data_IF_211407223821
#
_entry.id   IF_211407223821
#
_cell.length_a   1.000
_cell.length_b   1.000
_cell.length_c   1.000
_cell.angle_alpha   90.00
_cell.angle_beta   90.00
_cell.angle_gamma   90.00
#
_symmetry.space_group_name_H-M   'P 1'
#
loop_
_entity.id
_entity.type
_entity.pdbx_description
1 polymer ?
#
# COMPACT_ATOMS: atom_id res chain seq x y z
N UNK A 1 8.28 36.98 -41.79
CA UNK A 1 8.08 35.86 -41.61
C UNK A 1 7.67 34.36 -42.79
N UNK A 2 7.99 33.60 -43.28
CA UNK A 2 7.30 32.83 -44.19
C UNK A 2 6.28 31.84 -43.46
N UNK A 3 5.26 31.25 -43.80
CA UNK A 3 4.67 30.14 -43.93
C UNK A 3 5.26 29.02 -43.88
N UNK A 4 6.34 28.63 -44.54
CA UNK A 4 7.43 27.63 -44.76
C UNK A 4 8.23 27.90 -43.76
N UNK A 5 8.82 28.95 -43.27
CA UNK A 5 9.55 29.07 -41.79
C UNK A 5 9.26 28.43 -40.87
N UNK A 6 7.17 28.82 -40.65
CA UNK A 6 6.86 28.30 -39.35
C UNK A 6 6.74 27.25 -39.61
N UNK A 7 6.33 26.35 -40.79
CA UNK A 7 5.98 25.12 -40.63
C UNK A 7 7.21 24.02 -40.36
N UNK A 8 8.37 24.78 -40.89
CA UNK A 8 9.79 23.97 -40.66
C UNK A 8 9.93 24.05 -39.30
N UNK A 9 9.65 25.03 -39.09
CA UNK A 9 9.99 25.23 -37.11
C UNK A 9 9.05 24.26 -36.27
N UNK A 10 7.61 24.11 -36.79
CA UNK A 10 6.87 23.41 -36.40
C UNK A 10 7.54 21.61 -36.13
N UNK A 11 7.98 21.18 -37.48
CA UNK A 11 8.44 19.92 -38.08
C UNK A 11 9.28 19.73 -36.92
N UNK A 12 10.32 20.47 -37.08
CA UNK A 12 11.63 20.24 -35.91
C UNK A 12 10.70 20.29 -34.26
N UNK A 13 10.06 21.38 -33.97
CA UNK A 13 9.38 21.05 -32.54
C UNK A 13 8.58 19.43 -32.38
N UNK A 14 7.85 19.39 -33.43
CA UNK A 14 7.40 17.91 -33.29
C UNK A 14 7.79 17.14 -33.28
N UNK A 15 9.14 17.07 -33.85
CA UNK A 15 9.84 15.90 -34.09
C UNK A 15 10.67 15.55 -32.62
N UNK A 16 11.29 16.56 -32.75
CA UNK A 16 11.81 16.45 -30.93
C UNK A 16 10.66 16.27 -29.80
N UNK A 17 9.46 16.60 -29.76
CA UNK A 17 8.68 16.14 -28.79
C UNK A 17 8.40 15.05 -29.07
N UNK A 18 8.00 14.40 -30.32
CA UNK A 18 8.11 12.65 -30.47
C UNK A 18 9.10 11.49 -29.76
N UNK A 19 10.18 12.50 -29.63
CA UNK A 19 11.65 11.48 -28.85
C UNK A 19 11.29 11.89 -27.47
N UNK A 20 11.32 13.14 -27.19
CA UNK A 20 11.50 13.05 -25.40
C UNK A 20 10.16 12.44 -25.10
N UNK A 21 9.00 12.23 -25.26
CA UNK A 21 8.13 11.70 -24.71
C UNK A 21 8.25 9.98 -24.07
N UNK A 22 8.45 9.20 -25.36
CA UNK A 22 8.83 7.76 -24.62
C UNK A 22 9.94 7.53 -24.10
N UNK A 23 10.65 8.10 -24.17
CA UNK A 23 12.10 8.33 -23.15
C UNK A 23 11.66 8.27 -21.94
N UNK A 24 10.45 9.90 -21.15
CA UNK A 24 10.22 10.08 -20.29
C UNK A 24 9.28 8.41 -19.43
N UNK A 25 8.35 8.21 -20.44
CA UNK A 25 7.31 7.17 -19.68
C UNK A 25 7.92 6.06 -19.89
N UNK A 26 9.11 5.18 -20.19
CA UNK A 26 10.23 4.42 -20.25
C UNK A 26 10.59 4.86 -19.15
N UNK A 27 11.08 5.56 -18.52
CA UNK A 27 12.35 5.32 -17.18
C UNK A 27 10.91 5.68 -16.25
N UNK A 28 9.78 6.21 -16.11
CA UNK A 28 8.96 5.89 -15.21
C UNK A 28 8.37 4.35 -14.73
N UNK A 29 8.20 3.82 -15.99
CA UNK A 29 8.01 2.12 -15.81
C UNK A 29 8.58 1.64 -15.07
N UNK A 30 10.27 1.87 -15.23
CA UNK A 30 11.29 1.30 -14.40
C UNK A 30 11.40 1.38 -12.98
N UNK A 31 11.15 2.73 -12.82
CA UNK A 31 10.88 3.31 -11.53
C UNK A 31 9.76 2.03 -10.96
N UNK A 32 8.79 2.23 -11.27
CA UNK A 32 7.62 1.44 -10.81
C UNK A 32 7.75 0.01 -10.30
N UNK A 33 8.69 -0.34 -11.40
CA UNK A 33 9.16 -1.87 -11.44
C UNK A 33 9.97 -1.70 -10.21
N UNK A 34 10.60 -0.90 -10.16
CA UNK A 34 12.04 -1.18 -8.85
C UNK A 34 11.20 -1.20 -7.21
N UNK A 35 10.52 -0.32 -7.57
CA UNK A 35 9.76 -0.08 -6.70
C UNK A 35 8.83 -1.49 -5.62
N UNK A 36 7.99 -1.76 -6.69
CA UNK A 36 7.31 -2.95 -6.57
C UNK A 36 8.17 -4.23 -6.65
N UNK A 37 9.96 -4.63 -6.52
CA UNK A 37 10.49 -5.10 -6.39
C UNK A 37 10.91 -4.68 -5.15
N UNK A 38 11.45 -3.41 -4.71
CA UNK A 38 11.74 -2.78 -3.20
C UNK A 38 10.20 -3.90 -2.04
N UNK A 39 9.48 -3.37 -2.13
CA UNK A 39 8.33 -3.60 -1.44
C UNK A 39 7.61 -5.26 -1.19
N UNK A 40 8.06 -6.15 -2.32
CA UNK A 40 8.24 -7.67 -2.45
C UNK A 40 9.34 -8.28 -1.84
N UNK A 41 10.30 -6.90 -1.52
CA UNK A 41 11.51 -7.47 -0.81
C UNK A 41 11.12 -7.25 1.04
N UNK A 42 10.19 -6.01 1.09
CA UNK A 42 10.54 -5.82 2.29
C UNK A 42 9.04 -6.39 2.97
N UNK A 43 8.38 -6.96 2.01
CA UNK A 43 7.08 -7.66 2.52
C UNK A 43 7.68 -9.45 3.17
N UNK A 44 8.20 -9.53 2.25
CA UNK A 44 9.09 -10.97 2.66
C UNK A 44 10.23 -11.29 3.58
N UNK A 45 10.44 -9.89 4.17
CA UNK A 45 11.78 -9.60 4.85
C UNK A 45 10.33 -9.76 6.39
N UNK A 46 9.60 -8.81 6.18
CA UNK A 46 8.64 -9.09 7.56
C UNK A 46 8.20 -9.98 8.07
N UNK A 47 7.72 -11.18 6.81
CA UNK A 47 7.34 -12.50 6.97
C UNK A 47 8.08 -13.11 7.80
N UNK A 48 9.39 -13.25 7.54
CA UNK A 48 11.04 -13.91 8.37
C UNK A 48 10.77 -13.41 9.52
N UNK A 49 10.87 -11.70 9.43
CA UNK A 49 11.39 -11.42 10.94
C UNK A 49 9.88 -11.69 11.89
N UNK A 50 8.73 -11.69 11.23
CA UNK A 50 7.84 -12.47 12.16
C UNK A 50 7.27 -13.82 13.01
N UNK A 51 8.19 -13.99 11.67
CA UNK A 51 8.57 -16.26 12.17
C UNK A 51 9.72 -16.39 13.16
N UNK A 52 10.30 -15.54 12.93
CA UNK A 52 11.82 -15.43 13.74
C UNK A 52 11.66 -14.65 15.19
N UNK A 53 11.05 -13.72 15.32
CA UNK A 53 11.09 -12.61 16.55
C UNK A 53 9.95 -13.46 17.29
N UNK A 54 9.11 -14.37 16.96
CA UNK A 54 7.90 -14.72 17.46
C UNK A 54 6.68 -13.15 17.80
N UNK A 55 6.75 -12.33 17.01
CA UNK A 55 6.03 -10.78 17.05
C UNK A 55 5.39 -11.07 15.85
N UNK A 56 4.19 -10.75 16.50
CA UNK A 56 3.03 -10.16 15.30
C UNK A 56 3.30 -8.93 14.82
N UNK A 57 3.65 -8.59 13.14
CA UNK A 57 3.96 -7.49 12.58
C UNK A 57 2.96 -7.04 11.49
N UNK A 58 2.98 -5.76 11.04
CA UNK A 58 2.01 -5.05 9.92
C UNK A 58 3.03 -4.33 9.01
N UNK A 59 2.70 -3.97 7.78
CA UNK A 59 2.87 -2.86 6.78
C UNK A 59 1.85 -2.14 7.17
N UNK A 60 1.67 -0.99 7.47
CA UNK A 60 1.00 0.41 7.39
C UNK A 60 1.07 0.98 6.19
N UNK A 61 0.50 1.07 5.57
CA UNK A 61 0.62 1.92 4.33
C UNK A 61 -0.26 3.43 4.13
N UNK A 62 -0.44 4.77 4.04
CA UNK A 62 -0.45 5.36 3.86
C UNK A 62 -0.77 5.84 2.46
N UNK A 63 -2.21 5.45 1.94
CA UNK A 63 -2.04 5.82 -0.02
C UNK A 63 -2.35 7.82 0.27
N UNK A 64 -2.01 8.24 -0.67
CA UNK A 64 -2.85 9.49 -0.90
C UNK A 64 -3.79 8.91 -2.42
N UNK A 65 -5.11 9.54 -2.07
CA UNK A 65 -6.35 9.73 -3.31
C UNK A 65 -5.77 9.86 -4.43
N UNK A 66 -5.90 8.99 -5.14
CA UNK A 66 -4.96 8.73 -6.67
C UNK A 66 -6.54 10.42 -7.52
N UNK A 67 -5.46 11.63 -7.12
CA UNK A 67 -6.39 12.42 -8.16
C UNK A 67 -5.63 12.60 -9.94
N UNK A 68 -6.77 12.67 -10.10
CA UNK A 68 -6.43 12.64 -11.84
C UNK A 68 -5.07 13.63 -12.19
N UNK A 69 -4.33 13.56 -12.48
CA UNK A 69 -3.63 14.46 -13.14
C UNK A 69 -2.67 15.32 -11.29
N UNK A 70 -2.66 15.14 -11.00
CA UNK A 70 -1.85 14.86 -9.56
C UNK A 70 -0.53 14.27 -9.50
N UNK A 71 0.89 15.01 -9.40
CA UNK A 71 2.34 14.21 -10.00
C UNK A 71 2.44 14.24 -7.98
N UNK A 72 1.99 14.77 -7.09
CA UNK A 72 2.22 15.17 -5.78
C UNK A 72 1.62 14.02 -4.81
N UNK A 73 1.07 12.98 -4.97
CA UNK A 73 0.17 12.16 -4.78
C UNK A 73 1.60 11.21 -3.86
N UNK A 74 2.50 11.28 -2.42
CA UNK A 74 3.10 10.85 -1.99
C UNK A 74 2.68 9.62 -1.00
N UNK A 75 2.73 8.48 -1.63
CA UNK A 75 2.47 7.44 -0.63
C UNK A 75 3.40 7.24 -0.06
N UNK A 76 3.06 6.10 1.53
CA UNK A 76 4.38 5.78 1.81
C UNK A 76 3.79 4.82 2.89
N UNK A 77 5.07 3.56 3.91
CA UNK A 77 4.70 2.96 4.14
C UNK A 77 5.71 2.56 5.06
N UNK A 78 4.86 2.03 6.60
CA UNK A 78 5.88 1.66 7.40
C UNK A 78 5.80 0.24 7.99
N UNK A 79 6.72 -0.09 8.83
CA UNK A 79 6.57 -1.27 9.48
C UNK A 79 6.55 -1.17 11.12
N UNK A 80 5.57 -2.31 11.53
CA UNK A 80 5.34 -2.26 12.91
C UNK A 80 5.25 -3.55 13.39
N UNK A 81 5.49 -3.83 14.95
CA UNK A 81 5.08 -4.94 15.45
C UNK A 81 4.35 -4.42 16.52
N UNK A 82 4.50 -5.47 17.49
CA UNK A 82 3.41 -5.90 19.09
C UNK A 82 4.06 -7.11 19.29
N UNK A 83 3.92 -7.11 20.53
CA UNK A 83 3.62 -8.28 21.12
C UNK A 83 2.46 -8.74 21.52
N UNK A 84 2.67 -10.26 21.79
CA UNK A 84 1.24 -11.48 21.24
C UNK A 84 0.92 -11.45 20.17
N UNK A 85 -0.49 -12.17 20.10
CA UNK A 85 -1.52 -12.27 18.93
C UNK A 85 -2.35 -11.53 18.90
N UNK A 86 -2.10 -10.31 18.02
CA UNK A 86 -3.65 -9.62 17.99
C UNK A 86 -5.00 -10.24 17.60
N UNK A 87 -5.75 -10.15 18.05
CA UNK A 87 -7.03 -10.80 16.96
C UNK A 87 -7.64 -9.81 16.12
N UNK A 88 -7.81 -10.34 14.69
CA UNK A 88 -7.92 -9.59 13.64
C UNK A 88 -9.23 -9.45 14.24
N UNK A 89 -10.57 -8.31 13.78
CA UNK A 89 -12.17 -8.58 13.33
C UNK A 89 -12.04 -9.60 12.51
N UNK A 90 -13.09 -10.81 12.89
CA UNK A 90 -13.55 -11.89 11.84
C UNK A 90 -14.26 -11.26 10.68
N UNK A 91 -14.99 -10.02 10.64
CA UNK A 91 -15.81 -9.57 9.59
C UNK A 91 -14.84 -8.34 9.24
N UNK A 92 -15.82 -8.58 7.92
CA UNK A 92 -15.33 -8.14 6.46
C UNK A 92 -15.30 -6.37 7.15
N UNK A 93 -13.71 -5.58 6.73
CA UNK A 93 -13.97 -4.32 6.55
C UNK A 93 -14.59 -3.82 5.63
N UNK A 94 -15.81 -3.07 5.88
CA UNK A 94 -16.26 -1.91 4.55
C UNK A 94 -15.24 -0.60 4.40
N UNK A 95 -15.25 -0.64 2.92
CA UNK A 95 -14.43 0.26 2.22
C UNK A 95 -15.90 1.04 1.42
N UNK A 96 -15.23 2.04 1.61
CA UNK A 96 -16.15 3.26 0.30
C UNK A 96 -15.35 4.30 0.21
N UNK A 97 -15.79 4.67 -0.58
CA UNK A 97 -14.96 6.02 -1.93
C UNK A 97 -13.47 5.52 -1.66
N UNK A 98 -13.14 4.21 -1.45
CA UNK A 98 -11.57 4.14 -1.52
C UNK A 98 -10.86 3.65 -0.21
N UNK A 99 -11.58 4.26 1.18
CA UNK A 99 -11.04 4.08 2.15
C UNK A 99 -11.82 3.77 3.33
N UNK A 100 -10.98 2.74 4.33
CA UNK A 100 -11.82 2.16 5.31
C UNK A 100 -12.82 3.09 5.91
N UNK A 101 -14.07 2.35 5.94
CA UNK A 101 -15.17 3.04 6.65
C UNK A 101 -14.86 2.63 8.00
N UNK A 102 -14.39 3.54 8.80
CA UNK A 102 -14.13 3.94 10.40
C UNK A 102 -15.33 3.72 11.14
N UNK A 103 -15.25 3.01 12.14
CA UNK A 103 -16.79 2.71 13.17
C UNK A 103 -16.21 3.90 13.87
N UNK A 104 -16.92 5.04 14.01
CA UNK A 104 -16.87 5.63 14.95
C UNK A 104 -17.25 4.93 16.47
N UNK A 105 -16.63 4.75 17.39
CA UNK A 105 -16.34 3.55 18.43
C UNK A 105 -17.29 5.71 19.57
N UNK A 106 -18.01 5.63 19.38
CA UNK A 106 -18.58 7.09 20.58
C UNK A 106 -17.77 7.14 21.80
N UNK A 107 -17.55 7.96 21.99
CA UNK A 107 -16.35 8.84 23.20
C UNK A 107 -17.36 8.17 24.40
N UNK A 108 -16.85 6.99 25.33
CA UNK A 108 -17.75 6.99 26.44
C UNK A 108 -17.17 6.88 27.90
N UNK A 109 -17.59 7.68 28.85
CA UNK A 109 -16.81 8.02 29.88
C UNK A 109 -16.20 6.86 30.78
N UNK A 110 -15.27 6.71 30.99
CA UNK A 110 -14.69 5.47 31.12
C UNK A 110 -14.60 5.68 33.20
N UNK A 111 -15.39 6.41 33.58
CA UNK A 111 -16.00 6.33 34.89
C UNK A 111 -16.94 5.90 35.20
N UNK A 112 -18.29 5.68 34.24
CA UNK A 112 -19.28 5.46 34.39
C UNK A 112 -19.33 3.75 33.69
N UNK A 113 -18.20 3.48 33.46
CA UNK A 113 -17.95 1.94 32.96
C UNK A 113 -17.89 0.97 34.18
N UNK A 114 -18.71 -0.03 34.44
CA UNK A 114 -18.55 -1.51 35.08
C UNK A 114 -17.08 -1.52 35.09
N UNK A 115 -16.30 -2.59 36.08
CA UNK A 115 -15.33 -3.06 35.97
C UNK A 115 -15.06 -3.81 34.80
N UNK A 116 -16.40 -4.84 34.64
CA UNK A 116 -16.30 -5.77 33.41
C UNK A 116 -16.14 -5.03 32.08
N UNK A 117 -16.87 -4.06 31.99
CA UNK A 117 -17.14 -3.10 30.39
C UNK A 117 -15.30 -2.27 30.57
N UNK A 118 -14.73 -2.01 31.67
CA UNK A 118 -13.33 -1.74 31.72
C UNK A 118 -12.77 -2.55 31.39
N UNK A 119 -12.49 -4.08 31.64
CA UNK A 119 -11.78 -4.92 31.21
C UNK A 119 -12.37 -5.42 29.97
N UNK A 120 -13.57 -5.65 29.16
CA UNK A 120 -14.00 -6.15 27.73
C UNK A 120 -12.96 -5.08 27.09
N UNK A 121 -13.39 -3.68 27.19
CA UNK A 121 -12.38 -2.17 26.75
C UNK A 121 -10.98 -2.33 26.45
N UNK A 122 -10.61 -2.81 27.17
CA UNK A 122 -9.30 -3.03 27.58
C UNK A 122 -8.31 -4.37 26.32
N UNK A 123 -9.35 -5.21 26.73
CA UNK A 123 -8.91 -6.26 25.71
C UNK A 123 -9.54 -5.81 24.33
N UNK A 124 -10.22 -5.31 23.59
CA UNK A 124 -10.91 -4.28 22.38
C UNK A 124 -9.97 -3.13 22.16
N UNK A 125 -8.89 -2.55 22.74
CA UNK A 125 -8.16 -1.73 22.78
C UNK A 125 -7.07 -2.18 21.66
N UNK A 126 -6.98 -3.73 21.37
CA UNK A 126 -6.06 -3.49 20.66
C UNK A 126 -4.94 -3.73 21.10
N UNK A 127 -4.22 -4.55 19.93
CA UNK A 127 -2.18 -4.42 20.59
C UNK A 127 -2.10 -3.21 20.31
N UNK A 128 -1.12 -2.86 21.02
CA UNK A 128 0.13 -1.87 21.00
C UNK A 128 1.27 -2.08 20.09
N UNK A 129 0.69 -1.40 18.84
CA UNK A 129 1.94 -1.39 17.70
C UNK A 129 2.85 -0.54 17.82
N UNK A 130 4.52 -0.95 18.05
CA UNK A 130 5.62 -0.18 17.80
C UNK A 130 6.44 0.05 16.55
N UNK A 131 6.74 0.91 16.30
CA UNK A 131 7.97 0.96 14.94
C UNK A 131 8.58 -0.38 15.38
N UNK A 132 9.10 -1.10 14.04
CA UNK A 132 9.89 -2.43 13.38
C UNK A 132 11.56 -1.76 14.31
N UNK A 133 12.31 -3.07 15.07
CA UNK A 133 13.23 -2.73 15.70
C UNK A 133 14.01 -3.31 14.68
N UNK A 134 14.51 -2.72 13.92
CA UNK A 134 15.37 -3.88 13.15
C UNK A 134 16.33 -3.00 11.90
N UNK A 135 16.81 -3.44 11.07
CA UNK A 135 17.81 -3.16 9.75
C UNK A 135 16.66 -2.56 8.63
N UNK A 136 15.58 -2.22 8.70
CA UNK A 136 14.56 -1.56 7.92
C UNK A 136 14.45 -0.08 8.03
N UNK A 137 14.14 0.79 7.17
CA UNK A 137 14.11 2.04 7.36
C UNK A 137 12.33 1.80 7.80
N UNK A 138 12.20 3.04 9.00
CA UNK A 138 11.05 2.80 9.67
C UNK A 138 9.65 2.81 9.06
N UNK A 139 10.17 4.02 8.17
CA UNK A 139 9.29 4.58 7.14
C UNK A 139 9.54 4.49 5.52
N UNK A 140 9.07 4.38 4.55
CA UNK A 140 9.68 4.24 3.29
C UNK A 140 8.58 4.87 2.65
N UNK A 141 9.04 6.11 1.51
CA UNK A 141 8.68 7.32 0.81
C UNK A 141 8.67 7.14 0.01
N UNK A 142 7.90 6.55 -1.26
CA UNK A 142 7.90 6.19 -2.52
C UNK A 142 8.64 7.53 -3.29
N UNK A 143 9.31 7.08 -4.34
CA UNK A 143 10.22 8.13 -4.79
C UNK A 143 8.88 9.13 -5.96
N UNK A 144 9.02 10.83 -6.34
CA UNK A 144 8.50 11.08 -7.01
C UNK A 144 7.90 10.68 -8.34
N UNK A 145 6.35 10.58 -8.66
CA UNK A 145 5.61 9.99 -9.77
C UNK A 145 5.51 8.05 -9.69
N UNK A 146 5.63 7.51 -8.46
CA UNK A 146 5.32 6.44 -7.81
C UNK A 146 4.51 6.22 -6.44
N UNK A 147 2.96 5.53 -6.78
CA UNK A 147 2.13 5.67 -6.29
C UNK A 147 1.48 4.56 -5.96
N UNK A 148 0.55 3.84 -4.66
CA UNK A 148 0.39 2.95 -4.34
C UNK A 148 -0.94 3.44 -5.09
N UNK A 149 -1.61 2.85 -5.90
CA UNK A 149 -3.21 2.70 -6.64
C UNK A 149 -4.09 1.92 -5.45
N UNK A 150 -3.80 0.78 -5.26
CA UNK A 150 -4.72 0.47 -4.01
C UNK A 150 -4.07 -1.02 -3.59
N UNK A 151 -4.90 -1.32 -2.71
CA UNK A 151 -4.48 -2.28 -1.65
C UNK A 151 -5.73 -3.20 -1.62
N UNK A 152 -5.75 -4.54 -1.72
CA UNK A 152 -7.24 -5.69 -1.39
C UNK A 152 -6.43 -6.78 -0.93
N UNK A 153 -7.31 -7.15 0.16
CA UNK A 153 -6.99 -8.13 1.17
C UNK A 153 -8.51 -8.98 1.20
N UNK A 154 -9.13 -10.36 1.14
CA UNK A 154 -9.99 -11.05 1.55
C UNK A 154 -10.49 -10.37 2.85
N UNK A 155 -10.23 -9.43 3.69
CA UNK A 155 -11.21 -8.98 5.02
C UNK A 155 -11.54 -7.59 4.44
N UNK A 156 -10.93 -7.11 3.40
CA UNK A 156 -11.49 -6.00 2.76
C UNK A 156 -12.62 -5.93 1.47
N UNK A 157 -13.77 -5.74 1.85
CA UNK A 157 -15.05 -5.48 1.36
C UNK A 157 -14.83 -5.13 -0.51
N UNK A 158 -14.00 -4.06 -0.29
CA UNK A 158 -13.32 -3.26 -1.68
C UNK A 158 -12.09 -3.20 -1.70
N UNK A 159 -11.27 -2.54 -3.23
CA UNK A 159 -10.13 -1.93 -2.94
C UNK A 159 -9.83 -0.59 -2.14
N UNK A 160 -9.17 -0.47 -1.04
CA UNK A 160 -8.53 0.66 -0.55
C UNK A 160 -8.09 1.38 -1.52
N UNK A 161 -7.86 2.49 -1.89
CA UNK A 161 -7.29 3.63 -3.08
C UNK A 161 -6.45 4.90 -2.22
N UNK A 162 -7.72 5.24 -0.91
CA UNK A 162 -6.71 6.54 -0.20
C UNK A 162 -6.76 5.74 1.17
N UNK A 163 -6.23 6.88 2.25
CA UNK A 163 -6.25 6.88 3.23
C UNK A 163 -5.37 5.84 4.39
N UNK A 164 -5.45 4.85 5.18
CA UNK A 164 -4.67 4.15 5.70
C UNK A 164 -5.33 2.72 5.99
N UNK A 165 -4.15 1.63 5.56
CA UNK A 165 -4.57 0.33 4.98
C UNK A 165 -3.39 -0.53 5.48
N UNK A 166 -3.63 -1.84 6.30
CA UNK A 166 -2.44 -2.74 6.88
C UNK A 166 -2.73 -3.98 6.09
N UNK A 167 -1.15 -4.39 5.85
CA UNK A 167 -0.86 -5.53 5.16
C UNK A 167 -0.51 -6.31 6.75
N UNK A 168 -1.06 -7.43 7.33
CA UNK A 168 -0.65 -8.68 8.43
C UNK A 168 0.11 -9.55 8.23
N UNK A 169 1.35 -9.92 9.22
CA UNK A 169 2.49 -10.59 9.49
C UNK A 169 2.63 -11.66 10.57
N UNK A 170 2.26 -12.71 10.53
CA UNK A 170 2.15 -13.60 12.20
C UNK A 170 3.15 -14.72 12.29
N UNK A 171 3.31 -14.70 14.08
CA UNK A 171 4.46 -15.40 14.04
C UNK A 171 4.67 -17.12 13.68
N UNK A 172 2.99 -17.32 13.09
CA UNK A 172 2.92 -18.88 12.96
C UNK A 172 3.65 -19.41 10.86
N UNK A 173 4.35 -17.76 10.52
CA UNK A 173 4.57 -18.33 9.11
C UNK A 173 3.63 -17.97 8.29
N UNK A 174 2.45 -16.79 8.64
CA UNK A 174 1.77 -16.96 7.56
C UNK A 174 1.67 -15.15 7.18
N UNK A 175 0.97 -14.54 6.25
CA UNK A 175 0.68 -13.58 6.13
C UNK A 175 -0.82 -13.21 5.39
N UNK A 176 -1.50 -12.32 5.45
CA UNK A 176 -3.06 -12.72 4.57
C UNK A 176 -2.03 -12.11 3.33
N UNK A 177 -3.39 -12.74 2.46
CA UNK A 177 -3.07 -12.60 0.81
C UNK A 177 -3.97 -10.71 0.74
N UNK A 178 -2.59 -10.19 -0.16
CA UNK A 178 -3.10 -9.45 -0.80
C UNK A 178 -2.50 -8.96 -2.42
N UNK A 179 -3.66 -8.26 -2.84
CA UNK A 179 -3.08 -7.58 -4.32
C UNK A 179 -2.62 -6.08 -3.85
N UNK A 180 -1.66 -5.54 -4.05
CA UNK A 180 -0.97 -4.27 -3.58
C UNK A 180 -0.93 -3.91 -5.26
N UNK A 181 -1.52 -2.76 -5.90
CA UNK A 181 -1.23 -2.12 -7.23
C UNK A 181 -0.31 -0.70 -6.92
N UNK A 182 0.77 -0.89 -7.87
CA UNK A 182 1.54 0.36 -7.92
C UNK A 182 1.88 0.44 -9.22
N UNK A 183 1.86 2.08 -9.22
CA UNK A 183 2.00 2.54 -10.45
C UNK A 183 2.38 4.21 -10.45
N UNK A 184 2.51 5.06 -11.99
CA UNK A 184 3.18 6.01 -12.24
C UNK A 184 1.61 6.63 -13.03
N UNK A 185 1.73 7.89 -13.01
CA UNK A 185 1.01 8.73 -13.70
C UNK A 185 0.55 8.50 -15.75
N UNK A 186 1.75 7.76 -15.90
CA UNK A 186 1.67 7.14 -17.03
C UNK A 186 1.28 6.08 -17.32
N UNK A 187 0.09 5.52 -16.62
CA UNK A 187 -0.47 3.98 -16.96
C UNK A 187 0.68 3.02 -17.08
N UNK A 188 1.75 3.32 -16.23
CA UNK A 188 2.20 1.89 -15.80
C UNK A 188 1.99 1.38 -14.50
N UNK A 189 1.73 0.25 -14.15
CA UNK A 189 1.16 -0.77 -13.20
C UNK A 189 1.77 -1.83 -13.19
N UNK A 190 2.11 -2.21 -12.06
CA UNK A 190 2.48 -3.63 -11.51
C UNK A 190 1.53 -3.97 -10.25
N UNK A 191 1.41 -5.74 -10.26
CA UNK A 191 0.17 -5.89 -9.23
C UNK A 191 1.50 -6.59 -8.35
N UNK A 192 1.49 -6.41 -6.87
CA UNK A 192 2.11 -7.24 -6.44
C UNK A 192 1.15 -8.20 -5.48
N UNK A 193 1.38 -9.76 -5.84
CA UNK A 193 0.41 -10.41 -5.39
C UNK A 193 1.21 -11.41 -4.39
N UNK A 194 0.77 -11.51 -3.16
CA UNK A 194 1.10 -12.28 -1.58
C UNK A 194 0.66 -13.30 -1.37
N UNK A 195 1.63 -14.30 -0.99
CA UNK A 195 0.93 -16.10 -1.39
C UNK A 195 0.95 -15.85 0.74
N UNK A 196 -0.26 -16.09 1.02
CA UNK A 196 -0.18 -16.42 2.53
C UNK A 196 0.59 -17.40 3.73
N UNK A 197 0.67 -18.67 3.14
CA UNK A 197 1.63 -19.47 3.33
C UNK A 197 3.10 -19.45 3.39
N UNK A 198 3.47 -18.53 2.84
CA UNK A 198 4.80 -18.57 2.37
C UNK A 198 5.57 -17.25 2.09
N UNK A 199 4.96 -16.40 1.81
CA UNK A 199 5.38 -14.68 2.38
C UNK A 199 5.81 -14.50 0.77
N UNK A 200 5.59 -15.23 -0.25
CA UNK A 200 6.06 -14.95 -1.19
C UNK A 200 4.97 -13.91 -2.50
N UNK A 201 5.80 -12.92 -2.91
CA UNK A 201 5.45 -12.19 -3.93
C UNK A 201 5.52 -12.47 -5.21
N UNK A 202 4.57 -12.41 -5.78
CA UNK A 202 4.63 -12.46 -7.51
C UNK A 202 4.26 -11.17 -7.43
N UNK A 203 5.17 -10.25 -8.44
CA UNK A 203 5.13 -9.43 -9.61
C UNK A 203 4.31 -9.70 -10.85
N UNK A 204 3.35 -8.92 -11.33
CA UNK A 204 2.48 -8.87 -12.49
C UNK A 204 3.27 -7.66 -12.96
N UNK A 205 3.25 -7.40 -14.56
CA UNK A 205 3.15 -6.12 -15.03
C UNK A 205 1.55 -5.38 -15.94
N UNK A 206 1.17 -6.06 -14.84
CA UNK A 206 -0.69 -5.47 -15.36
C UNK A 206 -1.47 -5.60 -13.97
N UNK A 207 -2.21 -4.78 -14.52
CA UNK A 207 -3.41 -4.56 -13.36
C UNK A 207 -4.40 -5.71 -13.04
N UNK A 208 -4.07 -6.83 -11.91
CA UNK A 208 -5.12 -7.76 -11.96
C UNK A 208 -6.05 -7.33 -10.93
N UNK A 209 -7.26 -8.35 -11.47
CA UNK A 209 -8.42 -8.53 -11.18
C UNK A 209 -8.41 -8.70 -9.51
N UNK A 210 -9.09 -8.39 -8.73
CA UNK A 210 -9.51 -8.66 -7.54
C UNK A 210 -10.33 -10.06 -7.72
N UNK A 211 -10.32 -11.13 -6.85
CA UNK A 211 -10.79 -12.75 -7.12
C UNK A 211 -12.39 -12.17 -6.67
N UNK A 212 -12.92 -12.27 -7.69
CA UNK A 212 -14.49 -12.86 -7.30
C UNK A 212 -15.09 -13.83 -6.53
N UNK A 213 -15.50 -14.36 -5.58
CA UNK A 213 -15.65 -15.55 -4.76
C UNK A 213 -16.72 -15.81 -5.66
#
# INVERSE_FOLDING_TARGET
MTLIEVLVGLLIVAGLLAMVVPAVTARAGVRVQEEAGRLAGSIRYLYNYAAIHGQTCRIAFSLAPSREGSEESASAYRFECTEGNPRLKPEQTQVRDGRIEEEEEEPVDETQLSEEERFQRRIEAGPRWSELSGGLAKTVELPPGVSIRGIWTPQLSDVVSAGETWLYFFPIGETQRALIWIGDPYDNVYTLSVQPLTGRVRVFPEALEVPRD
#
